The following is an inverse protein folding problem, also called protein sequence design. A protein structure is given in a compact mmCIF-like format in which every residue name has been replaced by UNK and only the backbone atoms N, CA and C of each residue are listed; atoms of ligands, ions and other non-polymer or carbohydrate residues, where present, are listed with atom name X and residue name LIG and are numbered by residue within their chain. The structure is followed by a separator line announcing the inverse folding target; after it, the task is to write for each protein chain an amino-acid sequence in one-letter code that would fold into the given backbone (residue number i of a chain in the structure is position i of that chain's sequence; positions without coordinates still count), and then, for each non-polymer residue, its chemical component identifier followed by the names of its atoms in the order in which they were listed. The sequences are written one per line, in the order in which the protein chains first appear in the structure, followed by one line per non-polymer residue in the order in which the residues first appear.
data_IF_801089484409
#
_entry.id   IF_801089484409
#
_cell.length_a   1.000
_cell.length_b   1.000
_cell.length_c   1.000
_cell.angle_alpha   90.00
_cell.angle_beta   90.00
_cell.angle_gamma   90.00
#
_symmetry.space_group_name_H-M   'P 1'
#
loop_
_entity.id
_entity.type
_entity.pdbx_description
1 polymer ?
#
# COMPACT_ATOMS: atom_id res chain seq x y z
N UNK A 1 7.33 -7.07 8.93
CA UNK A 1 8.55 -6.17 8.42
C UNK A 1 8.77 -6.46 6.62
N UNK A 2 9.23 -7.44 6.76
CA UNK A 2 10.23 -7.76 5.06
C UNK A 2 9.25 -7.17 4.01
N UNK A 3 8.26 -7.46 3.79
CA UNK A 3 6.94 -7.12 2.80
C UNK A 3 7.00 -5.98 2.85
N UNK A 4 6.31 -5.27 3.86
CA UNK A 4 6.22 -3.56 4.43
C UNK A 4 7.48 -2.98 3.71
N UNK A 5 8.91 -3.38 4.44
CA UNK A 5 9.93 -2.55 3.26
C UNK A 5 9.78 -2.43 2.07
N UNK A 6 9.94 -3.91 1.52
CA UNK A 6 9.71 -3.72 0.00
C UNK A 6 8.78 -3.43 -0.40
N UNK A 7 7.85 -3.13 -0.21
CA UNK A 7 6.65 -2.01 -0.58
C UNK A 7 7.31 -0.58 -0.40
N UNK A 8 7.93 -0.17 0.44
CA UNK A 8 8.33 1.32 0.91
C UNK A 8 9.05 1.15 -0.51
N UNK A 9 10.14 0.32 -0.31
CA UNK A 9 11.72 0.58 -1.41
C UNK A 9 11.09 1.05 -2.89
N UNK A 10 10.45 -0.44 -3.08
CA UNK A 10 9.88 -0.09 -4.61
C UNK A 10 8.70 0.80 -5.60
N UNK A 11 7.52 0.60 -4.27
CA UNK A 11 6.81 2.03 -4.72
C UNK A 11 7.69 3.68 -5.04
N UNK A 12 8.52 3.91 -3.70
CA UNK A 12 9.26 4.81 -3.73
C UNK A 12 9.87 4.99 -5.01
N UNK A 13 10.61 3.78 -5.72
CA UNK A 13 11.84 3.75 -6.92
C UNK A 13 10.72 3.58 -8.03
N UNK A 14 9.71 3.56 -8.26
CA UNK A 14 8.49 3.70 -9.07
C UNK A 14 8.07 4.91 -9.41
N UNK A 15 7.85 5.36 -8.08
CA UNK A 15 7.50 7.07 -8.05
C UNK A 15 8.22 8.11 -8.73
N UNK A 16 9.91 7.63 -8.34
CA UNK A 16 10.63 8.46 -8.70
C UNK A 16 11.13 8.28 -10.15
N UNK A 17 10.63 6.91 -10.70
CA UNK A 17 11.31 7.00 -12.61
C UNK A 17 9.77 7.43 -13.29
N UNK A 18 8.51 7.34 -12.72
CA UNK A 18 7.38 7.77 -13.01
C UNK A 18 7.11 9.93 -12.86
N UNK A 19 8.05 9.92 -11.94
CA UNK A 19 7.93 11.47 -12.14
C UNK A 19 9.17 11.73 -11.91
N UNK A 20 9.90 12.07 -11.68
CA UNK A 20 11.49 12.34 -11.58
C UNK A 20 11.62 13.66 -10.33
N UNK A 21 10.60 13.07 -9.34
CA UNK A 21 10.55 13.73 -8.29
C UNK A 21 11.65 13.16 -7.33
N UNK A 22 12.37 13.92 -6.71
CA UNK A 22 13.47 13.45 -5.60
C UNK A 22 12.71 12.45 -4.60
N UNK A 23 13.69 11.48 -4.82
CA UNK A 23 13.46 10.35 -3.19
C UNK A 23 13.08 10.47 -2.73
N UNK A 24 13.78 11.73 -1.90
CA UNK A 24 13.63 12.55 -0.35
C UNK A 24 12.91 13.38 0.06
N UNK A 25 11.84 13.26 -1.31
CA UNK A 25 10.33 13.90 -1.02
C UNK A 25 9.45 12.93 -1.22
N UNK A 26 9.78 11.10 -1.26
CA UNK A 26 8.78 10.35 -1.73
C UNK A 26 8.29 10.40 -0.02
N UNK A 27 6.97 9.86 0.21
CA UNK A 27 6.76 9.16 1.52
C UNK A 27 5.60 8.20 1.39
N UNK A 28 5.76 7.43 2.21
CA UNK A 28 4.88 5.90 1.76
C UNK A 28 4.47 5.41 3.12
N UNK A 29 3.11 5.67 3.44
CA UNK A 29 2.64 4.75 4.39
C UNK A 29 1.87 3.49 3.99
N UNK A 30 1.74 2.86 4.95
CA UNK A 30 0.81 1.30 5.08
C UNK A 30 -0.21 1.49 6.07
N UNK A 31 -1.30 0.53 5.31
CA UNK A 31 -2.49 1.01 6.62
C UNK A 31 -2.92 -0.85 6.12
N UNK A 32 -2.62 -1.78 7.32
CA UNK A 32 -3.03 -2.62 7.18
C UNK A 32 -4.94 -2.76 8.30
N UNK A 33 -5.34 -3.06 7.24
CA UNK A 33 -7.11 -2.86 7.21
C UNK A 33 -7.11 -4.33 7.74
N UNK A 34 -7.92 -4.39 8.98
CA UNK A 34 -8.49 -5.72 9.27
C UNK A 34 -9.53 -6.32 8.08
N UNK A 35 -9.93 -8.02 8.21
CA UNK A 35 -10.94 -8.11 7.01
C UNK A 35 -12.06 -7.44 6.93
N UNK A 36 -12.50 -7.36 7.97
CA UNK A 36 -13.67 -7.02 8.73
C UNK A 36 -14.11 -5.83 8.71
N UNK A 37 -12.99 -4.65 8.12
CA UNK A 37 -12.76 -3.31 7.97
C UNK A 37 -13.23 -2.75 6.87
N UNK A 38 -12.89 -3.67 6.18
CA UNK A 38 -12.60 -3.43 4.72
C UNK A 38 -13.62 -4.01 3.86
N UNK A 39 -14.69 -3.23 3.42
CA UNK A 39 -15.86 -2.92 2.54
C UNK A 39 -15.50 -2.87 1.06
N UNK A 40 -16.13 -3.74 0.40
CA UNK A 40 -16.15 -4.06 -1.39
C UNK A 40 -17.66 -4.13 -1.75
N UNK A 41 -18.01 -3.43 -2.63
CA UNK A 41 -19.28 -3.06 -3.06
C UNK A 41 -20.65 -4.01 -1.92
N UNK A 42 -20.41 -3.14 -0.57
CA UNK A 42 -21.47 -3.32 0.36
C UNK A 42 -21.25 -4.68 1.13
N UNK A 43 -19.69 -5.34 1.02
CA UNK A 43 -19.94 -6.65 1.81
C UNK A 43 -18.19 -6.69 2.01
N UNK A 44 -18.09 -7.25 3.71
CA UNK A 44 -16.56 -7.28 4.20
C UNK A 44 -15.90 -8.08 3.70
N UNK A 45 -14.76 -7.88 3.26
CA UNK A 45 -13.60 -8.66 2.79
C UNK A 45 -13.89 -10.63 3.52
N UNK A 46 -13.94 -10.03 4.53
CA UNK A 46 -14.42 -11.27 5.39
C UNK A 46 -15.02 -12.31 5.29
N UNK A 47 -16.46 -11.63 4.68
CA UNK A 47 -17.54 -12.40 4.38
C UNK A 47 -17.34 -12.68 2.76
N UNK A 48 -16.86 -11.97 2.03
CA UNK A 48 -15.83 -12.30 0.72
C UNK A 48 -15.00 -13.56 1.23
N UNK A 49 -14.14 -14.18 1.79
CA UNK A 49 -13.30 -14.91 1.77
C UNK A 49 -11.94 -14.64 1.91
N UNK A 50 -11.66 -13.43 1.54
CA UNK A 50 -10.27 -12.78 1.09
C UNK A 50 -9.73 -11.60 2.58
#
# INVERSE_FOLDING_TARGET
EEQKRAVIEKVSAALVEATGTPLANVRVWIHDVPKENWGIAGVSAKDLGR
#
